data_IF_114339801215
#
_entry.id   IF_114339801215
#
_cell.length_a   1.000
_cell.length_b   1.000
_cell.length_c   1.000
_cell.angle_alpha   90.00
_cell.angle_beta   90.00
_cell.angle_gamma   90.00
#
_symmetry.space_group_name_H-M   'P 1'
#
loop_
_entity.id
_entity.type
_entity.pdbx_description
1 polymer ?
#
# COMPACT_ATOMS: atom_id res chain seq x y z
N UNK A 1 1.49 25.74 64.76
CA UNK A 1 1.62 25.61 62.90
C UNK A 1 0.89 24.78 62.58
N UNK A 2 -0.21 24.50 62.16
CA UNK A 2 -0.72 24.68 60.73
C UNK A 2 -0.34 23.00 60.27
N UNK A 3 -0.41 22.39 59.47
CA UNK A 3 -2.17 22.39 59.22
C UNK A 3 -2.25 20.26 58.83
N UNK A 4 -3.99 20.02 58.78
CA UNK A 4 -4.79 19.73 57.71
C UNK A 4 -4.17 18.29 57.40
N UNK A 5 -5.04 17.25 58.06
CA UNK A 5 -6.27 16.40 57.48
C UNK A 5 -6.44 15.60 56.26
N UNK A 6 -6.48 13.94 56.26
CA UNK A 6 -7.25 13.40 56.01
C UNK A 6 -7.46 13.47 54.75
N UNK A 7 -7.22 12.17 53.87
CA UNK A 7 -8.15 10.82 53.48
C UNK A 7 -7.49 10.26 52.15
N UNK A 8 -7.79 8.74 51.78
CA UNK A 8 -7.89 8.42 50.68
C UNK A 8 -8.05 8.51 49.69
N UNK A 9 -7.26 8.15 48.81
CA UNK A 9 -8.08 7.73 47.42
C UNK A 9 -7.02 7.18 46.03
N UNK A 10 -7.54 6.34 45.65
CA UNK A 10 -6.77 5.57 44.60
C UNK A 10 -6.19 6.05 43.19
N UNK A 11 -5.37 5.75 42.60
CA UNK A 11 -4.71 5.70 41.50
C UNK A 11 -3.99 4.87 40.95
N UNK A 12 -4.34 3.77 40.56
CA UNK A 12 -2.70 2.70 39.49
C UNK A 12 -2.35 3.68 38.42
N UNK A 13 -0.97 3.62 38.19
CA UNK A 13 -0.24 3.72 37.15
C UNK A 13 0.97 3.08 37.31
N UNK A 14 1.17 1.49 37.49
CA UNK A 14 2.40 1.39 37.17
C UNK A 14 2.96 1.69 36.31
N UNK A 15 4.10 2.88 35.85
CA UNK A 15 4.68 2.64 34.96
C UNK A 15 6.29 2.90 35.08
N UNK A 16 7.40 1.89 34.97
CA UNK A 16 8.89 2.10 34.44
C UNK A 16 9.68 0.61 34.79
N UNK A 17 9.60 0.32 33.89
CA UNK A 17 11.22 0.28 33.49
C UNK A 17 11.99 -1.04 34.10
N UNK A 18 12.34 -2.37 33.21
CA UNK A 18 12.99 -2.68 32.86
C UNK A 18 13.52 -3.33 31.50
N UNK A 19 14.35 -3.07 30.60
CA UNK A 19 14.74 -3.29 29.50
C UNK A 19 15.16 -5.28 29.51
N UNK A 20 14.65 -5.93 28.45
CA UNK A 20 15.48 -6.89 28.21
C UNK A 20 14.97 -7.02 26.06
N UNK A 21 16.27 -6.68 25.64
CA UNK A 21 16.82 -7.19 24.73
C UNK A 21 16.61 -8.64 23.94
N UNK A 22 15.74 -8.49 22.99
CA UNK A 22 15.64 -10.46 22.28
C UNK A 22 16.78 -10.45 21.35
N UNK A 23 17.92 -11.24 21.92
CA UNK A 23 18.55 -11.54 20.66
C UNK A 23 18.07 -12.28 19.25
N UNK A 24 18.28 -11.59 18.23
CA UNK A 24 17.69 -12.38 17.41
C UNK A 24 18.71 -13.68 16.52
N UNK A 25 18.87 -14.59 16.60
CA UNK A 25 19.91 -15.78 16.04
C UNK A 25 19.66 -15.86 15.12
N UNK A 26 20.47 -15.24 14.13
CA UNK A 26 20.32 -15.57 12.48
C UNK A 26 21.34 -17.18 12.54
N UNK A 27 19.97 -17.82 11.55
CA UNK A 27 20.84 -18.85 11.10
C UNK A 27 22.02 -18.76 10.23
N UNK A 28 22.90 -19.80 10.22
CA UNK A 28 24.31 -20.34 9.50
C UNK A 28 24.47 -19.82 8.51
N UNK A 29 25.13 -19.51 7.27
CA UNK A 29 25.30 -18.69 6.39
C UNK A 29 25.65 -20.26 5.66
N UNK A 30 25.16 -21.26 4.41
CA UNK A 30 25.55 -22.03 3.92
C UNK A 30 24.42 -22.89 2.96
N UNK A 31 24.72 -22.24 1.54
CA UNK A 31 24.42 -23.54 0.39
C UNK A 31 22.85 -23.04 0.20
N UNK A 32 22.01 -22.21 -1.02
CA UNK A 32 22.38 -22.15 -2.35
C UNK A 32 21.80 -21.46 -2.73
N UNK A 33 22.61 -20.40 -3.60
CA UNK A 33 22.18 -19.45 -4.52
C UNK A 33 20.84 -19.44 -4.71
N UNK A 34 19.45 -19.34 -4.54
CA UNK A 34 18.67 -19.06 -4.82
C UNK A 34 18.47 -17.59 -5.27
N UNK A 35 19.44 -17.38 -6.22
CA UNK A 35 19.15 -15.87 -6.97
C UNK A 35 17.71 -15.53 -7.87
N UNK A 36 17.15 -15.11 -6.03
CA UNK A 36 15.65 -14.33 -7.11
C UNK A 36 15.98 -13.33 -7.52
N UNK A 37 16.27 -13.24 -9.18
CA UNK A 37 16.42 -12.81 -10.27
C UNK A 37 14.82 -12.05 -10.83
N UNK A 38 14.32 -11.84 -9.50
CA UNK A 38 12.81 -10.70 -10.22
C UNK A 38 13.36 -9.68 -9.57
N UNK A 39 14.48 -8.88 -10.11
CA UNK A 39 14.61 -7.64 -10.23
C UNK A 39 13.18 -7.35 -10.98
N UNK A 40 12.46 -7.19 -10.01
CA UNK A 40 10.75 -6.58 -10.97
C UNK A 40 11.47 -5.10 -10.65
N UNK A 41 11.67 -4.38 -11.68
CA UNK A 41 11.91 -2.82 -11.68
C UNK A 41 10.41 -2.36 -11.66
N UNK A 42 10.07 -2.07 -10.18
CA UNK A 42 8.87 -1.45 -9.98
C UNK A 42 9.16 -0.05 -10.27
N UNK A 43 9.14 0.57 -11.22
CA UNK A 43 8.44 2.37 -11.41
C UNK A 43 8.03 2.73 -10.33
N UNK A 44 8.27 3.71 -9.70
CA UNK A 44 8.04 4.22 -8.20
C UNK A 44 6.54 5.28 -8.70
N UNK A 45 6.17 5.40 -8.15
CA UNK A 45 4.89 6.45 -8.31
C UNK A 45 5.31 7.55 -8.95
N UNK A 46 5.75 8.60 -8.50
CA UNK A 46 6.59 9.52 -8.49
C UNK A 46 7.55 9.43 -10.00
N UNK A 47 7.82 8.37 -10.65
CA UNK A 47 8.38 8.59 -11.97
C UNK A 47 8.09 8.08 -12.90
N UNK A 48 5.78 8.23 -12.88
CA UNK A 48 5.39 7.96 -13.82
C UNK A 48 5.03 9.32 -14.46
N UNK A 49 4.97 9.32 -15.93
CA UNK A 49 4.88 10.15 -17.13
C UNK A 49 3.54 10.27 -17.06
N UNK A 50 2.87 11.68 -17.19
CA UNK A 50 1.54 12.14 -17.52
C UNK A 50 0.98 11.23 -18.58
N UNK A 51 -0.18 10.88 -18.74
CA UNK A 51 -0.66 10.22 -20.27
C UNK A 51 -1.43 11.57 -21.01
N UNK A 52 -0.85 11.98 -22.10
CA UNK A 52 -2.07 12.95 -23.04
C UNK A 52 -3.32 12.44 -22.96
N UNK A 53 -4.22 13.81 -22.91
CA UNK A 53 -5.67 12.99 -23.72
C UNK A 53 -6.31 11.93 -23.21
N UNK A 54 -6.35 11.70 -21.89
CA UNK A 54 -7.27 11.43 -20.85
C UNK A 54 -8.53 11.69 -20.88
N UNK A 55 -9.55 10.35 -21.27
CA UNK A 55 -11.20 10.88 -20.85
C UNK A 55 -11.91 9.81 -20.15
N UNK A 56 -12.93 10.00 -20.04
CA UNK A 56 -13.84 8.98 -19.08
C UNK A 56 -13.83 7.39 -19.99
N UNK A 57 -14.18 7.51 -21.49
CA UNK A 57 -14.00 6.31 -21.97
C UNK A 57 -12.65 5.65 -22.33
N UNK A 58 -11.72 6.36 -22.14
CA UNK A 58 -10.17 5.75 -21.78
C UNK A 58 -10.19 4.33 -20.83
N UNK A 59 -10.62 5.00 -19.61
CA UNK A 59 -10.87 4.74 -18.63
C UNK A 59 -12.03 2.91 -17.81
N UNK A 60 -12.89 3.17 -19.35
CA UNK A 60 -13.69 2.48 -19.43
C UNK A 60 -13.60 0.96 -20.03
N UNK A 61 -12.67 1.11 -21.16
CA UNK A 61 -11.51 0.55 -21.83
C UNK A 61 -10.77 -0.70 -20.83
N UNK A 62 -10.20 0.40 -20.05
CA UNK A 62 -8.68 -0.42 -19.34
C UNK A 62 -10.26 -0.92 -17.88
N UNK A 63 -10.76 -0.88 -17.60
CA UNK A 63 -11.49 -1.40 -16.59
C UNK A 63 -12.07 -2.66 -17.17
N UNK A 64 -12.38 -2.55 -18.93
CA UNK A 64 -13.06 -3.98 -19.40
C UNK A 64 -12.14 -4.59 -19.66
N UNK A 65 -10.38 -4.84 -19.98
CA UNK A 65 -9.77 -4.99 -19.89
C UNK A 65 -8.95 -5.88 -19.01
N UNK A 66 -9.16 -5.58 -17.63
CA UNK A 66 -8.89 -6.15 -16.55
C UNK A 66 -10.15 -6.90 -15.94
N UNK A 67 -11.36 -6.76 -16.28
CA UNK A 67 -12.33 -7.55 -15.80
C UNK A 67 -12.56 -9.12 -16.85
N UNK A 68 -11.69 -8.37 -18.21
CA UNK A 68 -12.54 -10.11 -19.08
C UNK A 68 -11.45 -10.24 -19.78
N UNK A 69 -10.35 -9.69 -19.41
CA UNK A 69 -8.62 -10.61 -20.09
C UNK A 69 -7.94 -11.30 -19.33
N UNK A 70 -7.40 -12.52 -19.75
CA UNK A 70 -6.58 -13.08 -19.28
C UNK A 70 -4.85 -13.16 -19.45
N UNK A 71 -4.63 -12.18 -20.67
CA UNK A 71 -3.46 -12.01 -21.01
C UNK A 71 -2.79 -11.36 -19.98
N UNK A 72 -1.54 -11.73 -19.59
CA UNK A 72 -0.89 -11.21 -18.45
C UNK A 72 -0.13 -9.75 -19.74
N UNK A 73 0.30 -9.43 -20.40
CA UNK A 73 0.82 -8.32 -21.08
C UNK A 73 -0.61 -6.86 -20.91
N UNK A 74 -1.47 -7.42 -21.16
CA UNK A 74 -2.63 -6.67 -21.38
C UNK A 74 -2.96 -5.87 -19.73
N UNK A 75 -3.26 -7.20 -19.44
CA UNK A 75 -3.26 -6.83 -17.34
C UNK A 75 -2.31 -5.73 -17.15
N UNK A 76 -0.92 -6.04 -17.23
CA UNK A 76 0.19 -5.66 -16.80
C UNK A 76 0.20 -3.48 -17.55
N UNK A 77 -0.39 -3.27 -18.50
CA UNK A 77 -0.32 -2.43 -19.53
C UNK A 77 -1.33 -1.75 -19.00
N UNK A 78 -2.61 -2.32 -18.93
CA UNK A 78 -3.80 -1.56 -18.46
C UNK A 78 -3.69 -1.33 -17.07
N UNK A 79 -2.82 -2.02 -16.17
CA UNK A 79 -2.97 -1.45 -14.51
C UNK A 79 -1.65 -0.37 -14.52
N UNK A 80 -0.66 -0.17 -15.60
CA UNK A 80 0.42 0.95 -15.46
C UNK A 80 -0.51 1.89 -16.02
N UNK A 81 -1.49 1.79 -16.98
CA UNK A 81 -2.27 3.24 -17.67
C UNK A 81 -3.41 3.55 -16.29
N UNK A 82 -4.16 2.23 -15.88
CA UNK A 82 -4.60 3.30 -14.60
C UNK A 82 -3.97 3.55 -13.61
N UNK A 83 -2.93 3.11 -13.10
CA UNK A 83 -2.38 3.83 -12.22
C UNK A 83 -1.32 5.26 -12.36
N UNK A 84 -1.04 5.38 -13.96
CA UNK A 84 -0.53 6.32 -14.48
C UNK A 84 -2.07 7.90 -14.45
N UNK A 85 -3.37 7.57 -14.60
CA UNK A 85 -4.70 8.42 -14.92
C UNK A 85 -5.17 8.68 -13.41
N UNK A 86 -4.95 7.34 -12.66
CA UNK A 86 -4.80 7.90 -11.07
C UNK A 86 -3.99 8.95 -10.44
N UNK A 87 -3.03 8.90 -10.31
CA UNK A 87 -1.94 10.04 -10.12
C UNK A 87 -2.46 11.30 -10.69
N UNK A 88 -2.34 11.44 -12.31
CA UNK A 88 -2.21 12.59 -12.63
C UNK A 88 -3.85 13.21 -13.15
N UNK A 89 -4.38 12.46 -13.55
CA UNK A 89 -5.97 12.44 -14.01
C UNK A 89 -6.92 11.59 -12.84
N UNK A 90 -7.06 12.11 -12.19
CA UNK A 90 -7.83 11.53 -10.97
C UNK A 90 -9.47 12.14 -10.89
N UNK A 91 -9.21 13.29 -11.40
CA UNK A 91 -11.04 14.14 -12.11
C UNK A 91 -11.79 13.37 -13.41
N UNK A 92 -10.80 12.83 -14.06
CA UNK A 92 -11.85 11.52 -14.95
C UNK A 92 -12.48 10.68 -14.09
N UNK A 93 -11.81 10.13 -13.21
CA UNK A 93 -13.08 9.05 -13.10
C UNK A 93 -14.22 9.33 -12.27
N UNK A 94 -15.26 8.55 -12.91
CA UNK A 94 -16.10 8.52 -12.71
C UNK A 94 -16.41 7.91 -10.69
N UNK A 95 -18.05 8.13 -10.41
CA UNK A 95 -18.39 7.09 -9.41
C UNK A 95 -18.15 5.66 -9.34
N UNK A 96 -19.05 5.21 -10.59
CA UNK A 96 -19.21 4.03 -10.89
C UNK A 96 -17.99 3.31 -11.71
N UNK A 97 -16.84 4.12 -12.16
CA UNK A 97 -15.51 3.38 -12.28
C UNK A 97 -14.69 2.61 -11.24
N UNK A 98 -14.60 3.78 -10.29
CA UNK A 98 -14.46 3.37 -8.90
C UNK A 98 -14.89 2.46 -7.83
N UNK A 99 -16.15 2.63 -8.17
CA UNK A 99 -16.96 1.06 -7.84
C UNK A 99 -16.44 -0.05 -8.09
N UNK A 100 -16.63 -0.44 -9.58
CA UNK A 100 -16.07 -1.59 -10.54
C UNK A 100 -14.49 -1.72 -9.94
N UNK A 101 -13.71 -0.55 -9.99
CA UNK A 101 -12.20 -1.16 -9.62
C UNK A 101 -12.33 -1.51 -8.51
N UNK A 102 -12.90 -1.23 -7.01
CA UNK A 102 -12.73 -1.37 -5.88
C UNK A 102 -13.71 -2.92 -5.73
N UNK A 103 -14.45 -3.58 -7.13
CA UNK A 103 -15.55 -4.69 -6.51
C UNK A 103 -14.59 -5.89 -6.22
N UNK A 104 -15.26 -6.97 -5.53
CA UNK A 104 -14.10 -8.01 -4.93
C UNK A 104 -14.36 -8.94 -6.46
N UNK A 105 -13.13 -9.70 -6.42
CA UNK A 105 -13.10 -10.61 -7.39
C UNK A 105 -13.46 -11.95 -7.19
#
# INVERSE_FOLDING_TARGET
>A
MTQMKTSSELSAKDYVGTEEQREASLPEDGSVAVVDDKSAVVTLTEDLTPVPDVSSAMVDDIVHVLAKTSDWLQLYEAVLKLRRIVVHHSEVFTTKQVEECLRPL
#
